data_IF_917152195133
#
_entry.id   IF_917152195133
#
_cell.length_a   1.000
_cell.length_b   1.000
_cell.length_c   1.000
_cell.angle_alpha   90.00
_cell.angle_beta   90.00
_cell.angle_gamma   90.00
#
_symmetry.space_group_name_H-M   'P 1'
#
loop_
_entity.id
_entity.type
_entity.pdbx_description
1 polymer ?
#
# COMPACT_ATOMS: atom_id res chain seq x y z
N UNK A 1 26.82 -9.31 -18.38
CA UNK A 1 25.41 -8.33 -18.50
C UNK A 1 24.88 -8.18 -17.43
N UNK A 2 23.91 -7.24 -16.83
CA UNK A 2 23.02 -7.44 -15.68
C UNK A 2 21.96 -8.10 -15.92
N UNK A 3 21.64 -8.67 -15.06
CA UNK A 3 19.98 -9.15 -15.10
C UNK A 3 18.98 -8.40 -15.20
N UNK A 4 17.63 -8.45 -15.32
CA UNK A 4 16.59 -7.42 -15.58
C UNK A 4 16.47 -7.08 -14.21
N UNK A 5 16.18 -8.14 -12.87
CA UNK A 5 16.33 -7.91 -11.70
C UNK A 5 17.32 -7.26 -10.96
N UNK A 6 18.17 -7.11 -11.65
CA UNK A 6 18.96 -6.48 -10.71
C UNK A 6 19.12 -5.24 -11.43
N UNK A 7 18.57 -4.67 -12.51
CA UNK A 7 18.45 -3.14 -13.16
C UNK A 7 17.77 -2.97 -12.78
N UNK A 8 16.49 -3.35 -12.71
CA UNK A 8 15.03 -2.96 -12.10
C UNK A 8 15.40 -2.31 -10.80
N UNK A 9 15.81 -3.68 -9.30
CA UNK A 9 16.19 -2.88 -8.13
C UNK A 9 17.13 -1.37 -8.34
N UNK A 10 18.53 -1.65 -8.81
CA UNK A 10 19.17 -0.25 -9.21
C UNK A 10 18.19 1.16 -9.57
N UNK A 11 17.54 0.61 -10.46
CA UNK A 11 16.96 1.77 -10.63
C UNK A 11 15.66 2.17 -9.79
N UNK A 12 15.19 1.34 -9.39
CA UNK A 12 14.19 1.83 -8.58
C UNK A 12 14.79 2.49 -6.69
N UNK A 13 15.87 2.37 -6.19
CA UNK A 13 16.93 3.14 -5.30
C UNK A 13 17.41 4.18 -6.07
N UNK A 14 17.76 4.54 -7.57
CA UNK A 14 18.03 5.81 -7.87
C UNK A 14 16.99 6.80 -8.19
N UNK A 15 15.64 5.94 -8.31
CA UNK A 15 14.46 7.00 -8.34
C UNK A 15 14.46 7.71 -6.90
N UNK A 16 13.91 6.75 -6.08
CA UNK A 16 14.54 7.25 -4.58
C UNK A 16 15.10 8.11 -3.90
N UNK A 17 16.24 8.07 -4.44
CA UNK A 17 16.93 8.75 -4.02
C UNK A 17 17.21 10.39 -4.84
N UNK A 18 17.02 10.32 -5.95
CA UNK A 18 16.61 11.36 -6.98
C UNK A 18 15.40 12.27 -6.35
N UNK A 19 14.37 11.65 -5.74
CA UNK A 19 12.98 12.13 -5.38
C UNK A 19 13.32 12.43 -4.10
N UNK A 20 14.17 11.72 -3.27
CA UNK A 20 14.46 12.24 -1.92
C UNK A 20 15.07 13.90 -1.77
N UNK A 21 16.18 13.48 -2.82
CA UNK A 21 16.97 15.09 -2.60
C UNK A 21 16.92 15.95 -4.16
N UNK A 22 15.15 15.89 -4.38
CA UNK A 22 14.18 16.91 -5.07
C UNK A 22 14.64 17.25 -6.39
N UNK A 23 15.38 15.91 -6.84
CA UNK A 23 15.92 16.05 -8.32
C UNK A 23 14.67 15.54 -9.07
N UNK A 24 13.26 16.45 -8.98
CA UNK A 24 12.03 15.65 -9.41
C UNK A 24 12.11 15.38 -11.14
N UNK A 25 12.94 16.16 -11.35
CA UNK A 25 12.35 15.38 -13.28
C UNK A 25 13.15 14.57 -13.54
N UNK A 26 14.27 14.17 -13.00
CA UNK A 26 15.04 12.98 -12.96
C UNK A 26 14.59 12.11 -12.24
N UNK A 27 13.81 12.20 -11.38
CA UNK A 27 12.95 11.07 -10.74
C UNK A 27 11.82 10.71 -11.64
N UNK A 28 11.40 11.65 -12.19
CA UNK A 28 10.10 11.56 -13.16
C UNK A 28 10.63 10.70 -14.48
N UNK A 29 11.67 10.79 -14.99
CA UNK A 29 12.10 9.33 -16.05
C UNK A 29 12.25 8.49 -15.69
N UNK A 30 13.47 8.22 -14.35
CA UNK A 30 13.08 6.73 -14.47
C UNK A 30 12.15 6.18 -13.54
N UNK A 31 11.36 6.92 -12.50
CA UNK A 31 9.58 6.31 -12.70
C UNK A 31 9.16 5.91 -13.98
N UNK A 32 8.79 6.68 -14.53
CA UNK A 32 8.49 6.39 -15.66
C UNK A 32 9.09 4.95 -16.35
N UNK A 33 10.56 4.95 -16.53
CA UNK A 33 11.35 3.72 -16.95
C UNK A 33 10.47 2.50 -15.88
N UNK A 34 10.68 2.75 -14.61
CA UNK A 34 9.76 1.52 -14.02
C UNK A 34 9.03 0.95 -14.05
N UNK A 35 7.65 2.06 -14.28
CA UNK A 35 6.15 2.00 -14.92
C UNK A 35 6.27 1.27 -16.11
N UNK A 36 6.75 1.29 -17.19
CA UNK A 36 7.16 0.83 -18.32
C UNK A 36 7.70 -0.86 -18.24
N UNK A 37 8.59 -0.97 -17.25
CA UNK A 37 8.97 -2.60 -16.66
C UNK A 37 7.78 -3.50 -15.88
N UNK A 38 6.86 -2.76 -14.88
CA UNK A 38 6.03 -2.94 -14.38
C UNK A 38 4.89 -3.71 -15.22
N UNK A 39 4.74 -2.90 -16.06
CA UNK A 39 3.74 -3.43 -17.50
C UNK A 39 3.91 -4.68 -18.07
N UNK A 40 5.14 -4.98 -18.44
CA UNK A 40 5.89 -5.81 -18.90
C UNK A 40 5.15 -6.90 -17.86
N UNK A 41 6.22 -7.43 -16.89
CA UNK A 41 6.51 -7.93 -16.08
C UNK A 41 6.24 -7.76 -14.37
N UNK A 42 4.89 -7.19 -13.97
CA UNK A 42 5.08 -6.84 -12.35
C UNK A 42 5.56 -7.77 -11.71
N UNK A 43 5.77 -9.10 -11.51
CA UNK A 43 5.97 -9.98 -10.87
C UNK A 43 7.75 -10.55 -10.50
N UNK A 44 8.80 -9.20 -11.68
CA UNK A 44 9.88 -9.54 -11.52
C UNK A 44 10.76 -9.02 -10.62
N UNK A 45 10.31 -8.55 -9.35
CA UNK A 45 11.33 -8.80 -8.38
C UNK A 45 10.58 -9.08 -7.00
N UNK A 46 9.30 -9.76 -7.19
CA UNK A 46 8.36 -10.61 -6.47
C UNK A 46 8.74 -11.13 -4.84
N UNK A 47 9.74 -11.99 -5.28
CA UNK A 47 10.84 -12.60 -4.45
C UNK A 47 12.26 -11.83 -4.27
N UNK A 48 12.44 -10.91 -4.55
CA UNK A 48 13.39 -10.28 -4.16
C UNK A 48 13.43 -8.77 -3.04
N UNK A 49 14.04 -8.97 -2.61
CA UNK A 49 14.29 -7.63 -0.97
C UNK A 49 13.53 -6.33 -1.49
N UNK A 50 14.25 -5.69 -2.96
CA UNK A 50 13.58 -4.53 -3.35
C UNK A 50 12.27 -4.39 -3.61
N UNK A 51 11.13 -5.52 -3.04
CA UNK A 51 9.96 -5.72 -3.51
C UNK A 51 9.40 -4.33 -2.84
N UNK A 52 9.88 -4.06 -1.71
CA UNK A 52 9.05 -3.05 -0.93
C UNK A 52 9.52 -1.26 -1.58
N UNK A 53 10.71 -1.37 -1.79
CA UNK A 53 10.84 -0.30 -2.46
C UNK A 53 10.65 0.47 -3.86
N UNK A 54 10.15 -1.10 -4.47
CA UNK A 54 8.87 -0.46 -5.81
C UNK A 54 7.50 -0.40 -5.37
N UNK A 55 7.50 -0.58 -4.41
CA UNK A 55 6.16 -0.15 -3.33
C UNK A 55 6.34 0.71 -3.25
N UNK A 56 7.42 1.55 -3.12
CA UNK A 56 7.81 3.32 -2.55
C UNK A 56 8.02 3.64 -3.75
N UNK A 57 8.72 3.49 -4.60
CA UNK A 57 8.31 3.87 -5.63
C UNK A 57 6.72 4.27 -6.79
N UNK A 58 6.25 3.39 -6.48
CA UNK A 58 5.22 3.66 -7.10
C UNK A 58 4.29 4.67 -6.07
N UNK A 59 4.43 5.09 -5.02
CA UNK A 59 3.75 6.12 -4.01
C UNK A 59 4.48 7.10 -5.03
N UNK A 60 5.42 7.07 -4.57
CA UNK A 60 5.81 8.48 -5.93
C UNK A 60 5.00 8.82 -6.95
N UNK A 61 5.10 7.65 -7.46
CA UNK A 61 3.92 8.22 -8.77
C UNK A 61 3.04 8.71 -8.88
N UNK A 62 2.58 7.92 -7.44
CA UNK A 62 0.62 8.42 -7.21
C UNK A 62 0.79 10.06 -7.04
N UNK A 63 1.65 10.59 -5.98
CA UNK A 63 1.95 11.42 -5.32
C UNK A 63 2.38 13.08 -6.45
N UNK A 64 3.20 12.51 -7.41
CA UNK A 64 3.76 13.03 -8.69
C UNK A 64 3.17 13.37 -9.70
N UNK A 65 1.60 13.03 -9.62
CA UNK A 65 0.74 12.18 -10.59
C UNK A 65 1.31 12.38 -11.98
N UNK A 66 2.29 11.17 -12.02
CA UNK A 66 3.03 10.98 -13.41
C UNK A 66 2.02 10.32 -14.04
N UNK A 67 0.88 9.23 -13.74
CA UNK A 67 0.06 8.90 -15.40
C UNK A 67 -1.42 9.72 -14.79
N UNK A 68 -2.00 10.04 -16.02
CA UNK A 68 -3.26 11.12 -15.55
C UNK A 68 -4.49 10.05 -15.85
N UNK A 69 -4.10 8.60 -16.12
CA UNK A 69 -5.45 8.20 -16.22
C UNK A 69 -5.82 7.93 -14.71
N UNK A 70 -7.26 7.98 -14.34
CA UNK A 70 -7.33 7.65 -12.85
C UNK A 70 -7.56 6.11 -12.59
N UNK A 71 -8.42 5.16 -13.27
CA UNK A 71 -8.26 3.61 -13.37
C UNK A 71 -6.55 3.12 -12.87
N UNK A 72 -5.58 3.64 -13.97
CA UNK A 72 -4.62 2.86 -13.92
C UNK A 72 -3.71 3.68 -12.38
N UNK A 73 -4.30 4.92 -11.79
CA UNK A 73 -4.09 5.09 -10.52
C UNK A 73 -4.25 4.20 -9.15
N UNK A 74 -5.47 4.06 -9.52
CA UNK A 74 -6.04 3.25 -8.65
C UNK A 74 -5.98 2.04 -8.53
N UNK A 75 -5.11 1.21 -9.89
CA UNK A 75 -4.51 -0.35 -10.32
C UNK A 75 -3.25 0.19 -8.99
N UNK A 76 -2.23 1.37 -9.41
CA UNK A 76 -1.55 1.72 -9.33
C UNK A 76 -1.10 1.64 -7.32
N UNK A 77 -2.10 1.96 -6.59
CA UNK A 77 -2.03 2.31 -5.61
C UNK A 77 -2.18 0.60 -4.80
N UNK A 78 -3.42 -0.32 -5.23
CA UNK A 78 -3.52 -1.53 -5.15
C UNK A 78 -2.04 -2.18 -5.16
N UNK A 79 -1.18 -2.29 -6.55
CA UNK A 79 -0.06 -2.53 -6.74
C UNK A 79 1.06 -1.68 -5.95
N UNK A 80 1.74 -0.91 -5.48
CA UNK A 80 2.16 -0.28 -4.16
C UNK A 80 1.75 -1.13 -3.00
N UNK A 81 0.15 -1.30 -2.66
CA UNK A 81 0.24 -1.65 -1.25
C UNK A 81 0.36 -3.49 -1.62
N UNK A 82 0.57 -4.11 -2.37
CA UNK A 82 0.67 -5.23 -2.64
C UNK A 82 2.22 -5.51 -2.27
N UNK A 83 3.12 -4.67 -3.30
CA UNK A 83 4.26 -4.89 -3.17
C UNK A 83 4.82 -4.63 -1.57
N UNK A 84 4.13 -3.30 -0.77
CA UNK A 84 4.40 -3.13 0.68
C UNK A 84 4.54 -4.40 1.35
N UNK A 85 3.24 -5.08 1.13
CA UNK A 85 2.29 -5.87 2.28
C UNK A 85 3.27 -7.17 1.99
N UNK A 86 3.95 -7.22 1.02
CA UNK A 86 5.02 -8.64 0.40
C UNK A 86 6.23 -7.82 1.15
N UNK A 87 6.59 -6.83 1.23
CA UNK A 87 7.54 -6.74 2.16
C UNK A 87 7.50 -6.94 3.50
N UNK A 88 6.63 -6.58 3.93
CA UNK A 88 6.11 -6.78 5.66
C UNK A 88 6.09 -8.32 5.83
N UNK A 89 5.35 -8.88 4.81
CA UNK A 89 5.04 -10.50 5.23
C UNK A 89 6.90 -11.16 5.25
N UNK A 90 7.93 -10.52 4.14
CA UNK A 90 8.97 -11.41 3.66
C UNK A 90 10.06 -10.97 5.43
N UNK A 91 9.82 -9.64 5.80
CA UNK A 91 10.68 -9.39 7.29
C UNK A 91 10.18 -9.75 8.43
N UNK A 92 8.63 -10.17 8.53
CA UNK A 92 7.88 -10.49 9.74
C UNK A 92 8.84 -12.43 9.60
N UNK A 93 8.71 -12.94 8.31
CA UNK A 93 9.78 -14.09 8.32
C UNK A 93 11.25 -14.13 8.55
N UNK A 94 11.75 -13.04 9.11
CA UNK A 94 13.08 -13.19 9.21
C UNK A 94 12.82 -12.83 10.55
N UNK A 95 14.28 -13.28 11.37
CA UNK A 95 14.23 -13.35 12.87
C UNK A 95 14.23 -11.59 13.59
N UNK A 96 13.13 -11.46 14.61
CA UNK A 96 12.64 -10.45 15.00
C UNK A 96 13.70 -9.20 15.59
N UNK A 97 14.63 -9.85 15.51
CA UNK A 97 16.11 -8.88 16.10
C UNK A 97 16.58 -8.67 14.46
N UNK A 98 16.66 -8.86 13.48
CA UNK A 98 17.74 -8.20 12.59
C UNK A 98 17.06 -7.18 11.85
N UNK A 99 16.03 -6.64 11.61
CA UNK A 99 15.52 -5.22 11.44
C UNK A 99 14.54 -4.35 11.61
N UNK A 100 14.84 -4.55 13.16
CA UNK A 100 13.30 -3.36 13.47
C UNK A 100 12.95 -2.46 12.74
N UNK A 101 13.80 -1.55 12.98
CA UNK A 101 14.03 -0.10 11.63
C UNK A 101 12.88 -0.23 10.53
N UNK A 102 13.29 -1.30 9.61
CA UNK A 102 12.35 -1.55 8.12
C UNK A 102 11.03 -1.99 8.16
N UNK A 103 10.66 -2.81 9.41
CA UNK A 103 9.13 -3.17 9.31
C UNK A 103 8.50 -2.10 9.85
N UNK A 104 9.13 -1.18 10.86
CA UNK A 104 9.03 0.45 10.73
C UNK A 104 7.81 0.77 9.58
N UNK A 105 9.14 1.44 8.62
CA UNK A 105 9.17 1.78 7.87
C UNK A 105 8.14 1.42 6.95
N UNK A 106 8.18 0.29 6.80
CA UNK A 106 7.06 -0.67 5.94
C UNK A 106 5.53 -0.45 5.70
N UNK A 107 5.27 -0.71 7.49
CA UNK A 107 4.06 -0.46 8.07
C UNK A 107 3.73 1.50 7.79
N UNK A 108 4.85 1.97 8.28
CA UNK A 108 4.85 3.23 7.86
C UNK A 108 3.76 4.17 6.54
N UNK A 109 5.13 3.62 5.40
CA UNK A 109 4.63 4.09 3.96
C UNK A 109 3.17 2.85 3.47
N UNK A 110 2.71 1.68 4.16
CA UNK A 110 1.75 1.27 3.91
C UNK A 110 0.49 2.17 4.42
N UNK A 111 0.41 2.58 5.52
CA UNK A 111 -0.36 3.95 6.62
C UNK A 111 -0.68 4.99 5.08
N UNK A 112 0.39 5.50 4.90
CA UNK A 112 0.62 6.64 3.97
C UNK A 112 -0.66 6.48 2.68
N UNK A 113 0.02 5.09 2.17
CA UNK A 113 -0.52 4.71 0.86
C UNK A 113 -1.94 4.70 1.51
N UNK A 114 -2.39 3.83 1.95
CA UNK A 114 -3.90 4.02 2.46
C UNK A 114 -4.44 5.21 2.89
N UNK A 115 -3.78 6.63 3.44
CA UNK A 115 -4.28 7.68 4.16
C UNK A 115 -4.34 8.20 2.86
N UNK A 116 -3.60 8.44 1.92
CA UNK A 116 -3.30 9.38 0.67
C UNK A 116 -4.22 9.16 -0.61
N UNK A 117 -4.38 7.54 -0.45
CA UNK A 117 -5.66 7.11 -1.57
C UNK A 117 -6.40 5.91 -1.05
N UNK A 118 -6.92 6.76 -0.16
CA UNK A 118 -8.54 5.94 0.86
C UNK A 118 -9.51 5.51 -0.55
N UNK A 119 -10.02 5.86 -1.30
CA UNK A 119 -10.59 6.22 -2.25
C UNK A 119 -10.34 5.23 -3.26
N UNK A 120 -9.19 4.62 -3.34
CA UNK A 120 -8.74 3.58 -4.53
C UNK A 120 -9.45 2.77 -4.01
N UNK A 121 -9.38 2.12 -2.78
CA UNK A 121 -9.47 0.79 -1.75
C UNK A 121 -10.87 0.30 -2.08
N UNK A 122 -12.19 1.65 -2.22
CA UNK A 122 -13.20 1.54 -2.13
C UNK A 122 -14.09 0.22 -2.71
N UNK A 123 -14.05 -0.01 -4.07
CA UNK A 123 -14.50 -0.86 -4.64
C UNK A 123 -13.46 -2.57 -4.33
N UNK A 124 -12.22 -2.68 -4.41
CA UNK A 124 -11.70 -4.00 -3.84
C UNK A 124 -12.73 -4.06 -2.32
N UNK A 125 -12.71 -2.97 -1.46
CA UNK A 125 -13.88 -3.78 -0.42
C UNK A 125 -14.83 -4.06 -0.25
N UNK A 126 -15.50 -3.34 -1.47
CA UNK A 126 -17.12 -3.48 -1.63
C UNK A 126 -17.27 -5.08 -1.88
N UNK A 127 -16.47 -5.29 -3.09
CA UNK A 127 -16.09 -6.66 -4.05
C UNK A 127 -16.44 -7.63 -2.63
N UNK A 128 -15.62 -7.80 -1.89
CA UNK A 128 -15.80 -8.75 -0.85
C UNK A 128 -16.12 -8.85 0.21
N UNK A 129 -16.48 -7.57 0.62
CA UNK A 129 -17.51 -7.12 1.89
C UNK A 129 -19.23 -7.77 1.20
N UNK A 130 -19.34 -7.85 0.45
CA UNK A 130 -20.90 -7.48 -0.30
C UNK A 130 -20.97 -8.63 -0.86
N UNK A 131 -19.82 -9.44 -1.54
CA UNK A 131 -19.86 -10.49 -2.63
C UNK A 131 -20.71 -11.53 -2.64
N UNK A 132 -21.54 -11.30 -1.50
CA UNK A 132 -23.00 -12.48 -1.87
C UNK A 132 -24.30 -11.46 -2.00
N UNK A 133 -23.92 -10.29 -1.36
CA UNK A 133 -25.27 -8.99 -1.52
C UNK A 133 -25.17 -7.59 -2.40
N UNK A 134 -24.73 -7.87 -3.47
CA UNK A 134 -24.35 -6.74 -4.33
C UNK A 134 -25.61 -6.00 -4.89
N UNK A 135 -25.41 -4.33 -4.56
CA UNK A 135 -25.98 -3.12 -4.82
C UNK A 135 -26.82 -3.60 -5.98
N UNK A 136 -28.14 -3.04 -5.54
CA UNK A 136 -29.42 -4.13 -6.91
C UNK A 136 -29.37 -1.84 -7.89
N UNK A 137 -29.24 -1.34 -7.10
CA UNK A 137 -29.44 0.21 -7.11
C UNK A 137 -28.26 1.04 -6.71
N UNK A 138 -28.39 2.32 -7.21
CA UNK A 138 -27.38 3.58 -6.42
C UNK A 138 -27.47 4.02 -4.95
N UNK A 139 -28.90 3.78 -4.32
CA UNK A 139 -28.42 3.87 -2.83
C UNK A 139 -28.24 2.79 -2.31
N UNK A 140 -28.38 1.41 -2.53
CA UNK A 140 -27.77 0.79 -1.72
C UNK A 140 -26.22 0.76 -2.27
N UNK A 141 -26.00 0.80 -3.35
CA UNK A 141 -24.59 0.93 -3.82
C UNK A 141 -24.02 2.54 -2.95
N UNK A 142 -23.94 3.46 -2.63
CA UNK A 142 -23.89 4.32 -2.02
C UNK A 142 -23.88 4.01 -0.50
N UNK A 143 -24.84 2.95 0.13
CA UNK A 143 -24.68 2.87 1.35
C UNK A 143 -23.76 1.75 2.14
N UNK A 144 -23.39 0.52 0.79
CA UNK A 144 -22.69 -0.46 1.00
C UNK A 144 -21.19 0.54 0.78
N UNK A 145 -20.80 2.03 -0.31
CA UNK A 145 -19.54 2.33 -0.09
C UNK A 145 -19.36 3.10 1.46
N UNK A 146 -20.47 3.75 2.05
CA UNK A 146 -20.33 4.10 3.21
C UNK A 146 -19.95 3.31 4.14
N UNK A 147 -20.48 2.23 4.06
CA UNK A 147 -20.21 1.28 5.13
C UNK A 147 -18.22 0.63 4.83
N UNK A 148 -17.96 0.40 3.54
CA UNK A 148 -16.24 0.04 3.57
C UNK A 148 -15.54 0.95 4.06
N UNK A 149 -16.09 2.23 3.55
CA UNK A 149 -15.16 3.49 3.78
C UNK A 149 -14.50 3.52 5.19
N UNK A 150 -15.75 3.53 6.10
CA UNK A 150 -15.68 3.40 7.86
C UNK A 150 -14.41 1.99 7.70
N UNK A 151 -14.02 1.37 6.83
CA UNK A 151 -13.19 0.34 7.26
C UNK A 151 -11.84 0.56 6.87
N UNK A 152 -11.43 1.65 6.09
CA UNK A 152 -10.06 2.14 6.02
C UNK A 152 -9.66 2.64 7.17
N UNK A 153 -9.81 3.54 7.92
CA UNK A 153 -9.55 3.59 9.18
C UNK A 153 -9.15 2.39 10.09
N UNK A 154 -9.72 1.02 10.09
CA UNK A 154 -9.02 0.08 11.00
C UNK A 154 -8.09 -0.68 10.55
N UNK A 155 -7.64 -0.62 8.91
CA UNK A 155 -6.37 -1.40 8.19
C UNK A 155 -5.32 -0.24 8.70
N UNK A 156 -5.82 0.98 8.54
CA UNK A 156 -4.71 2.31 9.06
C UNK A 156 -3.97 1.99 10.69
N UNK A 157 -5.24 1.85 11.43
CA UNK A 157 -4.99 1.49 12.97
C UNK A 157 -4.54 0.53 13.20
N UNK A 158 -4.65 -0.52 12.75
CA UNK A 158 -3.64 -1.68 12.93
C UNK A 158 -2.48 -2.04 12.43
N UNK A 159 -1.95 -1.12 11.23
CA UNK A 159 -0.22 -1.04 11.19
C UNK A 159 -0.12 -0.32 12.41
N UNK A 160 -0.84 0.72 12.57
CA UNK A 160 -0.32 1.59 13.81
C UNK A 160 -0.30 1.24 14.94
N UNK A 161 -1.14 0.02 15.07
CA UNK A 161 -0.96 -0.45 16.54
C UNK A 161 -0.12 -1.67 16.65
N UNK A 162 0.44 -2.11 15.64
CA UNK A 162 1.74 -2.94 15.77
C UNK A 162 3.05 -1.97 15.61
N UNK A 163 2.66 -1.08 14.67
CA UNK A 163 4.25 -0.54 15.06
C UNK A 163 4.48 0.09 16.70
N UNK A 164 3.10 0.49 17.41
CA UNK A 164 3.18 0.61 18.92
C UNK A 164 3.85 -0.02 19.22
N UNK A 165 3.13 -1.60 19.33
CA UNK A 165 3.64 -2.69 19.96
C UNK A 165 5.20 -3.19 19.95
N UNK A 166 6.16 -3.13 18.48
CA UNK A 166 7.22 -3.22 18.29
C UNK A 166 8.29 -2.15 18.60
N UNK A 167 7.40 -0.67 18.26
CA UNK A 167 8.28 0.34 18.51
C UNK A 167 8.16 1.26 19.14
N UNK A 168 8.84 1.87 20.47
CA UNK A 168 8.62 2.62 21.71
C UNK A 168 8.66 4.06 21.68
N UNK A 169 8.86 3.85 20.12
CA UNK A 169 9.60 5.62 19.68
C UNK A 169 8.35 5.82 19.20
N UNK A 170 6.92 5.16 19.00
CA UNK A 170 5.81 5.99 17.91
C UNK A 170 5.52 7.51 18.48
N UNK A 171 5.68 8.38 19.68
CA UNK A 171 5.37 9.59 19.85
C UNK A 171 6.03 10.45 19.30
N UNK A 172 7.24 9.98 18.35
CA UNK A 172 8.24 10.69 17.78
C UNK A 172 7.89 10.74 16.40
N UNK A 173 6.83 9.94 15.67
CA UNK A 173 6.71 10.62 14.73
C UNK A 173 5.12 11.35 14.59
N UNK A 174 5.25 12.47 14.36
CA UNK A 174 4.25 13.45 14.56
C UNK A 174 2.80 12.92 13.87
N UNK A 175 3.19 12.18 12.23
CA UNK A 175 2.32 11.97 11.09
C UNK A 175 1.93 10.52 11.49
N UNK A 176 2.26 10.09 12.26
CA UNK A 176 1.45 8.66 12.71
C UNK A 176 0.58 8.81 13.90
N UNK A 177 1.32 9.73 14.85
CA UNK A 177 0.44 10.36 16.23
C UNK A 177 -0.73 10.92 15.98
N UNK A 178 -0.77 12.10 14.68
CA UNK A 178 -1.99 12.47 14.36
C UNK A 178 -2.89 11.34 13.52
N UNK A 179 -2.42 10.60 12.70
CA UNK A 179 -3.42 9.98 12.70
C UNK A 179 -3.94 9.18 13.59
N UNK A 180 -3.15 8.24 14.03
CA UNK A 180 -3.75 7.87 15.21
C UNK A 180 -4.88 8.27 15.78
N UNK A 181 -4.34 9.10 16.48
CA UNK A 181 -5.36 10.39 17.04
C UNK A 181 -6.45 10.77 16.64
N UNK A 182 -6.57 11.04 15.01
CA UNK A 182 -7.80 11.04 13.91
C UNK A 182 -8.74 10.25 13.90
N UNK A 183 -8.40 9.07 14.06
CA UNK A 183 -8.76 7.59 14.15
C UNK A 183 -9.34 7.22 14.86
N UNK A 184 -8.82 7.57 16.21
CA UNK A 184 -9.39 7.48 17.49
C UNK A 184 -10.45 8.32 17.82
N UNK A 185 -10.34 9.42 17.48
CA UNK A 185 -11.76 10.65 17.71
C UNK A 185 -12.47 10.47 17.10
N UNK A 186 -12.49 10.30 16.08
CA UNK A 186 -13.83 9.85 14.63
C UNK A 186 -14.29 8.50 15.10
N UNK A 187 -13.74 7.43 15.27
CA UNK A 187 -14.04 6.11 15.52
C UNK A 187 -13.33 5.42 16.87
N UNK A 188 -14.80 5.31 17.66
CA UNK A 188 -14.11 4.82 18.76
C UNK A 188 -14.16 3.17 18.58
N UNK A 189 -12.49 3.12 18.54
CA UNK A 189 -11.64 2.26 18.05
C UNK A 189 -12.25 0.95 19.16
N UNK A 190 -12.17 -0.54 19.03
CA UNK A 190 -12.45 -1.48 19.37
C UNK A 190 -11.45 -2.39 19.45
N UNK A 191 -10.82 -3.57 20.24
CA UNK A 191 -10.40 -4.58 19.90
C UNK A 191 -11.02 -4.94 18.93
N UNK A 192 -12.50 -5.50 18.49
CA UNK A 192 -13.05 -6.25 17.21
C UNK A 192 -12.82 -5.43 16.46
N UNK A 193 -12.20 -4.11 15.62
CA UNK A 193 -12.34 -3.62 14.96
C UNK A 193 -10.52 -3.49 14.60
N UNK A 194 -10.07 -3.39 15.39
CA UNK A 194 -8.12 -3.99 15.22
C UNK A 194 -8.05 -5.55 14.63
N UNK A 195 -9.00 -6.42 15.17
CA UNK A 195 -8.95 -7.42 14.34
C UNK A 195 -9.49 -7.88 13.09
N UNK A 196 -10.53 -7.07 12.64
CA UNK A 196 -11.02 -6.57 11.92
C UNK A 196 -10.18 -5.88 10.80
N UNK A 197 -9.26 -5.31 10.92
CA UNK A 197 -8.35 -4.75 10.12
C UNK A 197 -6.98 -5.59 9.55
N UNK A 198 -6.71 -6.30 10.74
CA UNK A 198 -6.05 -7.35 10.58
C UNK A 198 -6.53 -8.38 10.02
N UNK A 199 -7.62 -8.75 9.37
CA UNK A 199 -8.30 -9.59 8.55
C UNK A 199 -8.41 -8.92 6.98
N UNK A 200 -8.71 -8.11 7.06
CA UNK A 200 -8.75 -6.63 5.95
C UNK A 200 -7.43 -6.76 5.14
N UNK A 201 -6.43 -6.90 6.00
CA UNK A 201 -4.99 -6.83 5.19
C UNK A 201 -4.71 -8.03 4.22
N UNK A 202 -5.14 -9.29 5.25
CA UNK A 202 -5.15 -10.65 4.52
C UNK A 202 -5.93 -11.20 2.99
N UNK A 203 -7.47 -9.88 3.86
CA UNK A 203 -8.16 -10.14 2.29
C UNK A 203 -7.85 -9.62 0.86
N UNK A 204 -7.86 -8.39 1.13
CA UNK A 204 -7.01 -7.52 0.28
C UNK A 204 -5.70 -7.51 -0.05
N UNK A 205 -4.91 -8.20 0.44
CA UNK A 205 -3.99 -8.48 -0.06
C UNK A 205 -4.01 -10.20 -1.24
N UNK A 206 -4.79 -11.29 -0.78
CA UNK A 206 -4.69 -12.02 -1.51
C UNK A 206 -6.27 -11.76 -2.82
N UNK A 207 -7.16 -10.86 -2.71
CA UNK A 207 -7.97 -10.14 -3.51
C UNK A 207 -6.87 -9.54 -4.80
N UNK A 208 -6.28 -8.83 -4.16
CA UNK A 208 -5.20 -8.00 -5.58
C UNK A 208 -4.37 -9.02 -5.82
N UNK A 209 -3.70 -9.70 -5.21
CA UNK A 209 -2.59 -10.33 -6.02
C UNK A 209 -3.56 -11.34 -6.56
N UNK A 210 -4.47 -11.72 -6.62
CA UNK A 210 -5.22 -12.98 -7.71
C UNK A 210 -5.67 -11.79 -8.90
N UNK A 211 -6.11 -10.50 -8.86
CA UNK A 211 -6.51 -10.01 -9.56
C UNK A 211 -4.97 -9.45 -10.42
N UNK A 212 -4.32 -9.09 -10.13
CA UNK A 212 -3.00 -8.92 -10.50
C UNK A 212 -2.11 -10.37 -11.75
N UNK A 213 -2.41 -11.40 -11.14
CA UNK A 213 -2.11 -12.80 -11.66
C UNK A 213 -3.39 -13.22 -12.83
N UNK A 214 -4.44 -12.52 -12.74
CA UNK A 214 -5.29 -13.16 -13.77
C UNK A 214 -5.12 -11.65 -15.32
N UNK A 215 -4.66 -10.90 -14.38
CA UNK A 215 -4.52 -9.64 -15.46
C UNK A 215 -5.84 -8.91 -15.54
N UNK A 216 -6.18 -8.67 -14.52
CA UNK A 216 -7.24 -7.89 -14.11
C UNK A 216 -6.66 -6.50 -13.25
N UNK A 217 -5.86 -6.65 -12.88
CA UNK A 217 -5.78 -4.96 -12.27
C UNK A 217 -4.46 -4.21 -13.43
N UNK A 218 -5.51 -3.00 -13.61
CA UNK A 218 -5.48 -2.15 -15.03
C UNK A 218 -4.76 -1.01 -13.66
N UNK A 219 -3.19 -0.87 -13.84
CA UNK A 219 -2.14 -0.05 -14.10
C UNK A 219 -1.28 0.50 -15.01
#
# INVERSE_FOLDING_TARGET
>A
MTSSVEQLRKLTVQAIEKGQNGKIRACKKDLNTIYMILKKDPFLLWDDNAISQLGKAIIMMLHFDLIDDEEQNIGLAHLSYLYISKGIEQEESLSPEENPAELFRLRKDRVILMKSCDDSFVDSLQEFYFADSKAKDLDEYNEQRKAVLSRLPYLQFADIHLIEQEYKNLKDDVYLLETANYIEHENNISNENLKEGLLLHKILYKHTHQKLREGRLLF
#
